data_IF_308095364715
#
_entry.id   IF_308095364715
#
_cell.length_a   1.000
_cell.length_b   1.000
_cell.length_c   1.000
_cell.angle_alpha   90.00
_cell.angle_beta   90.00
_cell.angle_gamma   90.00
#
_symmetry.space_group_name_H-M   'P 1'
#
loop_
_entity.id
_entity.type
_entity.pdbx_description
1 polymer ?
#
# COMPACT_ATOMS: atom_id res chain seq x y z
N UNK A 1 -43.26 33.11 16.61
CA UNK A 1 -41.84 32.45 16.63
C UNK A 1 -40.99 32.54 15.31
N UNK A 2 -40.14 32.98 16.12
CA UNK A 2 -39.17 34.50 15.25
C UNK A 2 -38.02 33.97 14.16
N UNK A 3 -38.63 34.62 12.90
CA UNK A 3 -37.61 34.37 11.78
C UNK A 3 -36.10 34.29 12.03
N UNK A 4 -35.51 34.62 13.02
CA UNK A 4 -33.60 35.17 13.55
C UNK A 4 -33.56 33.84 13.69
N UNK A 5 -34.62 32.40 14.51
CA UNK A 5 -34.34 31.38 15.14
C UNK A 5 -33.95 30.32 14.08
N UNK A 6 -34.51 30.86 12.78
CA UNK A 6 -34.54 29.74 11.44
C UNK A 6 -33.37 29.78 11.26
N UNK A 7 -33.11 31.34 10.91
CA UNK A 7 -31.47 31.41 10.00
C UNK A 7 -30.10 30.83 10.98
N UNK A 8 -30.22 30.66 12.45
CA UNK A 8 -29.42 29.95 13.28
C UNK A 8 -29.28 28.98 12.93
N UNK A 9 -30.02 28.02 13.02
CA UNK A 9 -30.38 26.48 12.99
C UNK A 9 -29.86 25.91 11.81
N UNK A 10 -30.52 26.88 10.34
CA UNK A 10 -30.00 26.60 8.96
C UNK A 10 -28.36 26.58 8.94
N UNK A 11 -28.31 27.87 9.47
CA UNK A 11 -26.98 28.43 9.84
C UNK A 11 -25.14 26.87 10.20
N UNK A 12 -25.95 26.46 11.44
CA UNK A 12 -25.66 25.63 11.99
C UNK A 12 -25.10 24.08 11.63
N UNK A 13 -26.83 23.56 10.45
CA UNK A 13 -26.69 22.47 9.85
C UNK A 13 -25.94 22.25 8.43
N UNK A 14 -25.35 24.13 8.29
CA UNK A 14 -24.28 24.16 6.67
C UNK A 14 -23.36 24.00 7.27
N UNK A 15 -22.70 24.19 8.66
CA UNK A 15 -20.87 24.17 8.95
C UNK A 15 -20.82 23.11 9.47
N UNK A 16 -21.35 21.54 9.31
CA UNK A 16 -21.32 20.46 10.12
C UNK A 16 -21.48 19.60 8.66
N UNK A 17 -21.65 19.96 7.33
CA UNK A 17 -21.77 18.98 6.20
C UNK A 17 -21.22 19.42 5.67
N UNK A 18 -20.39 20.53 5.53
CA UNK A 18 -18.98 21.05 4.60
C UNK A 18 -18.00 20.83 4.67
N UNK A 19 -18.13 20.38 6.26
CA UNK A 19 -16.57 20.00 6.86
C UNK A 19 -16.12 18.57 6.52
N UNK A 20 -17.01 17.93 6.57
CA UNK A 20 -16.51 17.11 6.16
C UNK A 20 -16.43 16.39 4.73
N UNK A 21 -16.78 16.64 3.70
CA UNK A 21 -16.22 16.61 2.30
C UNK A 21 -14.98 17.12 2.10
N UNK A 22 -14.50 18.34 2.66
CA UNK A 22 -13.12 18.70 2.89
C UNK A 22 -12.42 17.96 3.23
N UNK A 23 -12.73 16.86 4.24
CA UNK A 23 -11.70 15.83 5.36
C UNK A 23 -11.68 14.52 4.22
N UNK A 24 -13.05 14.07 3.53
CA UNK A 24 -12.61 13.09 2.25
C UNK A 24 -11.96 13.53 1.29
N UNK A 25 -12.10 15.00 0.62
CA UNK A 25 -10.82 15.32 -0.33
C UNK A 25 -9.45 15.71 0.41
N UNK A 26 -9.29 15.50 1.40
CA UNK A 26 -8.20 15.61 2.11
C UNK A 26 -7.63 14.12 2.28
N UNK A 27 -8.62 13.30 2.75
CA UNK A 27 -8.47 11.60 2.86
C UNK A 27 -8.43 11.20 1.57
N UNK A 28 -9.14 11.59 0.53
CA UNK A 28 -9.36 10.57 -0.82
C UNK A 28 -8.95 11.98 -2.17
N UNK A 29 -7.79 12.61 -2.30
CA UNK A 29 -7.66 13.57 -3.32
C UNK A 29 -8.56 12.46 -4.53
N UNK A 30 -9.59 13.33 -5.25
CA UNK A 30 -10.00 13.05 -6.43
C UNK A 30 -8.97 12.29 -7.60
N UNK A 31 -8.53 11.26 -7.11
CA UNK A 31 -7.53 10.60 -8.39
C UNK A 31 -8.54 9.78 -9.10
N UNK A 32 -8.53 10.12 -10.37
CA UNK A 32 -9.80 8.99 -11.34
C UNK A 32 -8.28 8.32 -11.71
N UNK A 33 -8.17 7.58 -10.89
CA UNK A 33 -7.61 5.86 -10.95
C UNK A 33 -8.15 5.51 -12.13
N UNK A 34 -8.58 5.23 -13.17
CA UNK A 34 -8.93 4.23 -14.30
C UNK A 34 -8.20 3.21 -14.23
N UNK A 35 -9.14 1.85 -14.09
CA UNK A 35 -8.74 0.72 -14.42
C UNK A 35 -7.63 0.59 -15.32
N UNK A 36 -6.65 0.55 -15.66
CA UNK A 36 -5.63 0.56 -16.89
C UNK A 36 -5.51 -1.41 -17.21
N UNK A 37 -6.15 -1.57 -17.65
CA UNK A 37 -6.02 -2.97 -18.41
C UNK A 37 -5.28 -2.69 -19.95
N UNK A 38 -3.96 -2.99 -20.08
CA UNK A 38 -2.91 -2.94 -21.19
C UNK A 38 -3.83 -3.50 -22.36
N UNK A 39 -3.43 -3.36 -23.55
CA UNK A 39 -3.95 -4.55 -24.69
C UNK A 39 -3.34 -5.89 -24.62
N UNK A 40 -2.35 -6.34 -24.47
CA UNK A 40 -2.02 -7.32 -24.31
C UNK A 40 -2.43 -8.09 -23.08
N UNK A 41 -2.17 -7.54 -22.04
CA UNK A 41 -2.39 -7.69 -20.94
C UNK A 41 -3.11 -9.73 -20.68
N UNK A 42 -4.67 -9.30 -21.57
CA UNK A 42 -5.09 -10.98 -21.56
C UNK A 42 -5.30 -11.70 -22.23
N UNK A 43 -4.13 -11.50 -23.45
CA UNK A 43 -3.20 -12.59 -23.88
C UNK A 43 -2.61 -13.08 -23.52
N UNK A 44 -1.88 -12.53 -22.99
CA UNK A 44 -0.65 -13.00 -22.12
C UNK A 44 -0.54 -13.32 -20.89
N UNK A 45 -2.07 -13.11 -19.98
CA UNK A 45 -1.88 -13.55 -18.46
C UNK A 45 -2.46 -15.36 -19.02
N UNK A 46 -3.11 -15.13 -20.18
CA UNK A 46 -4.47 -16.62 -20.55
C UNK A 46 -2.98 -18.00 -20.91
N UNK A 47 -2.10 -16.88 -21.26
CA UNK A 47 -0.31 -17.75 -21.89
C UNK A 47 0.39 -18.32 -20.78
N UNK A 48 0.03 -17.52 -19.17
CA UNK A 48 0.86 -17.72 -18.32
C UNK A 48 -0.60 -18.34 -17.11
N UNK A 49 -1.48 -19.16 -18.02
CA UNK A 49 -2.19 -20.28 -17.11
C UNK A 49 -3.33 -19.95 -16.61
N UNK A 50 -3.73 -18.08 -16.42
CA UNK A 50 -5.06 -17.72 -15.75
C UNK A 50 -6.09 -17.69 -16.31
N UNK A 51 -6.77 -18.61 -16.26
CA UNK A 51 -8.59 -18.30 -16.62
C UNK A 51 -8.75 -16.60 -17.00
N UNK A 52 -10.05 -17.03 -18.16
CA UNK A 52 -10.63 -15.22 -17.93
C UNK A 52 -11.13 -14.52 -17.38
N UNK A 53 -12.00 -15.74 -16.45
CA UNK A 53 -12.72 -15.49 -15.45
C UNK A 53 -12.03 -14.59 -14.24
N UNK A 54 -10.76 -15.43 -14.01
CA UNK A 54 -9.84 -15.15 -13.16
C UNK A 54 -9.27 -13.82 -13.59
N UNK A 55 -8.51 -13.22 -14.86
CA UNK A 55 -8.40 -12.12 -15.25
C UNK A 55 -9.00 -11.01 -14.87
N UNK A 56 -10.36 -11.30 -15.36
CA UNK A 56 -11.27 -10.55 -14.92
C UNK A 56 -11.69 -10.10 -13.34
N UNK A 57 -11.63 -11.00 -12.67
CA UNK A 57 -11.61 -10.65 -11.56
C UNK A 57 -10.46 -9.81 -10.81
N UNK A 58 -9.28 -10.45 -10.91
CA UNK A 58 -8.04 -9.79 -10.96
C UNK A 58 -7.69 -8.23 -11.58
N UNK A 59 -8.37 -7.88 -12.54
CA UNK A 59 -8.68 -6.60 -13.09
C UNK A 59 -9.42 -5.65 -13.04
N UNK A 60 -10.74 -6.09 -11.90
CA UNK A 60 -11.66 -5.70 -11.56
C UNK A 60 -11.70 -4.19 -10.67
N UNK A 61 -11.34 -3.28 -10.63
CA UNK A 61 -11.10 -2.19 -9.27
C UNK A 61 -12.33 -1.84 -8.11
N UNK A 62 -12.21 -1.51 -7.39
CA UNK A 62 -13.03 -1.54 -6.12
C UNK A 62 -13.25 0.35 -6.09
N UNK A 63 -14.43 0.54 -5.00
CA UNK A 63 -14.43 1.91 -4.70
C UNK A 63 -13.17 2.91 -4.38
N UNK A 64 -12.38 2.03 -4.15
CA UNK A 64 -10.74 2.44 -3.00
C UNK A 64 -9.77 1.74 -2.89
N UNK A 65 -9.61 1.00 -4.46
CA UNK A 65 -8.91 0.13 -4.71
C UNK A 65 -8.50 0.57 -6.31
N UNK A 66 -7.12 0.72 -6.60
CA UNK A 66 -6.83 1.44 -7.86
C UNK A 66 -6.48 0.11 -8.27
N UNK A 67 -6.58 -0.66 -9.67
CA UNK A 67 -6.23 -1.37 -9.93
C UNK A 67 -5.76 -1.45 -11.49
N UNK A 68 -3.95 -1.54 -11.58
CA UNK A 68 -3.51 -1.64 -13.06
C UNK A 68 -3.30 -2.88 -13.25
N UNK A 69 -3.66 -3.46 -14.53
CA UNK A 69 -3.10 -4.98 -15.64
C UNK A 69 -2.30 -4.49 -16.23
N UNK A 70 -0.81 -4.95 -16.30
CA UNK A 70 0.32 -4.49 -17.03
C UNK A 70 0.96 -5.66 -17.44
N UNK A 71 1.57 -5.39 -18.97
CA UNK A 71 2.20 -6.47 -19.30
C UNK A 71 3.34 -5.85 -19.75
N UNK A 72 4.80 -6.25 -19.02
CA UNK A 72 6.14 -5.65 -19.58
C UNK A 72 6.93 -6.57 -19.51
N UNK A 73 8.42 -5.85 -19.73
CA UNK A 73 9.70 -7.09 -19.71
C UNK A 73 10.38 -6.26 -18.59
N UNK A 74 10.29 -7.03 -17.82
CA UNK A 74 11.12 -7.04 -16.26
C UNK A 74 12.57 -6.90 -16.53
N UNK A 75 12.77 -5.17 -16.39
CA UNK A 75 14.29 -4.99 -16.69
C UNK A 75 15.65 -5.34 -16.28
N UNK A 76 15.29 -6.43 -15.06
CA UNK A 76 16.60 -7.64 -13.86
C UNK A 76 16.72 -8.59 -14.77
N UNK A 77 15.07 -9.62 -14.98
CA UNK A 77 15.62 -10.52 -15.87
C UNK A 77 15.48 -10.56 -16.86
N UNK A 78 14.89 -9.67 -17.87
CA UNK A 78 14.63 -9.85 -18.95
C UNK A 78 13.49 -10.61 -19.67
N UNK A 79 12.94 -10.99 -18.88
CA UNK A 79 11.41 -11.99 -18.79
C UNK A 79 10.58 -11.28 -19.26
N UNK A 80 9.77 -11.67 -20.24
CA UNK A 80 8.15 -11.57 -20.20
C UNK A 80 7.54 -11.80 -18.87
N UNK A 81 6.57 -10.45 -18.25
CA UNK A 81 5.90 -10.65 -17.18
C UNK A 81 4.53 -9.53 -17.49
N UNK A 82 3.32 -10.27 -16.57
CA UNK A 82 2.06 -9.91 -16.18
C UNK A 82 2.22 -9.36 -15.08
N UNK A 83 2.01 -8.43 -14.82
CA UNK A 83 1.78 -7.40 -13.25
C UNK A 83 0.14 -6.92 -13.06
N UNK A 84 -0.41 -7.61 -11.94
CA UNK A 84 -1.38 -6.99 -11.55
C UNK A 84 -1.18 -6.11 -10.29
N UNK A 85 -1.70 -4.66 -10.51
CA UNK A 85 -0.61 -3.65 -9.32
C UNK A 85 -2.17 -3.32 -8.75
N UNK A 86 -2.15 -3.60 -7.42
CA UNK A 86 -3.63 -2.92 -6.17
C UNK A 86 -2.84 -1.86 -5.72
N UNK A 87 -3.61 -0.79 -5.39
CA UNK A 87 -2.93 0.58 -4.66
C UNK A 87 -4.42 1.32 -3.95
N UNK A 88 -3.66 1.62 -3.00
CA UNK A 88 -4.64 2.36 -1.96
C UNK A 88 -3.44 3.53 -1.46
N UNK A 89 -3.96 4.48 -2.10
CA UNK A 89 -3.42 5.45 -1.64
C UNK A 89 -3.72 6.84 -0.88
N UNK A 90 -2.20 7.76 -0.66
CA UNK A 90 -2.50 8.77 -0.26
C UNK A 90 -3.10 9.37 1.24
N UNK A 91 -2.96 8.35 2.43
CA UNK A 91 -3.72 8.98 3.38
C UNK A 91 -2.45 9.69 4.03
N UNK A 92 -2.82 10.77 4.32
CA UNK A 92 -2.30 11.93 4.55
C UNK A 92 -2.27 11.99 6.43
N UNK A 93 -1.25 12.00 6.78
CA UNK A 93 -1.01 12.29 8.16
C UNK A 93 0.04 13.25 9.19
N UNK A 94 -0.63 13.76 9.78
CA UNK A 94 -0.17 15.64 10.22
C UNK A 94 0.28 15.31 11.77
N UNK A 95 1.47 16.07 12.32
CA UNK A 95 1.36 16.21 13.37
C UNK A 95 2.06 17.48 13.56
N UNK A 96 2.70 18.11 14.59
CA UNK A 96 3.33 19.74 15.11
C UNK A 96 4.24 19.92 13.98
N UNK A 97 5.12 18.91 13.24
CA UNK A 97 6.39 19.81 12.95
C UNK A 97 6.56 18.95 11.54
N UNK A 98 5.39 17.82 11.49
CA UNK A 98 5.78 17.71 9.70
C UNK A 98 4.33 16.74 9.47
N UNK A 99 4.50 16.32 7.93
CA UNK A 99 3.02 15.41 7.83
C UNK A 99 3.89 14.52 7.05
N UNK A 100 3.52 13.49 6.85
CA UNK A 100 3.10 12.13 6.35
C UNK A 100 2.75 11.84 5.16
N UNK A 101 3.00 11.25 3.75
CA UNK A 101 1.93 10.67 2.99
C UNK A 101 2.13 9.43 2.68
N UNK A 102 1.54 8.48 2.90
CA UNK A 102 1.68 7.08 2.99
C UNK A 102 0.85 6.21 1.95
N UNK A 103 1.43 5.18 1.43
CA UNK A 103 0.56 4.12 -0.19
C UNK A 103 0.88 3.42 0.16
N UNK A 104 0.29 2.21 0.04
CA UNK A 104 -0.06 0.72 0.12
C UNK A 104 -0.18 0.29 -1.27
N UNK A 105 0.60 -0.51 -1.43
CA UNK A 105 0.65 -1.64 -2.84
C UNK A 105 0.53 -3.37 -3.01
N UNK A 106 -0.22 -4.03 -3.61
CA UNK A 106 0.26 -5.27 -3.79
C UNK A 106 0.45 -5.40 -5.13
N UNK A 107 1.47 -6.07 -5.58
CA UNK A 107 1.35 -6.86 -6.46
C UNK A 107 1.98 -8.18 -7.43
N UNK A 108 1.02 -8.83 -7.84
CA UNK A 108 0.74 -9.84 -8.30
C UNK A 108 1.90 -10.18 -9.44
N UNK A 109 3.26 -10.61 -9.62
CA UNK A 109 3.97 -11.15 -10.25
C UNK A 109 3.77 -12.43 -11.32
N UNK A 110 3.86 -12.40 -12.09
CA UNK A 110 3.47 -13.36 -13.13
C UNK A 110 4.66 -13.67 -14.44
N UNK A 111 5.50 -13.99 -14.16
CA UNK A 111 6.62 -14.14 -15.06
C UNK A 111 6.52 -15.46 -16.32
N UNK A 112 6.85 -15.56 -17.64
CA UNK A 112 6.83 -16.27 -18.41
C UNK A 112 8.11 -17.00 -18.10
N UNK A 113 8.57 -18.19 -18.65
CA UNK A 113 9.67 -19.18 -18.92
C UNK A 113 10.01 -19.83 -18.07
N UNK A 114 9.05 -19.49 -16.69
CA UNK A 114 9.13 -20.71 -15.80
C UNK A 114 9.55 -19.94 -14.91
N UNK A 115 9.78 -18.72 -14.32
CA UNK A 115 10.63 -17.51 -13.50
C UNK A 115 9.78 -17.94 -12.36
N UNK A 116 10.36 -17.26 -11.26
CA UNK A 116 9.99 -16.80 -10.04
C UNK A 116 8.45 -15.65 -10.23
N UNK A 117 7.37 -16.59 -9.95
CA UNK A 117 6.30 -15.80 -9.18
C UNK A 117 6.21 -15.27 -8.16
N UNK A 118 5.70 -14.35 -7.81
CA UNK A 118 5.43 -13.64 -6.65
C UNK A 118 4.21 -12.50 -6.30
N UNK A 119 4.14 -12.67 -4.82
CA UNK A 119 3.02 -11.66 -4.48
C UNK A 119 3.83 -10.58 -3.50
N UNK A 120 4.28 -9.17 -4.24
CA UNK A 120 4.78 -8.17 -3.22
C UNK A 120 3.96 -7.70 -2.72
N UNK A 121 4.30 -6.97 -1.29
CA UNK A 121 3.66 -5.88 -0.81
C UNK A 121 4.77 -4.71 -0.45
N UNK A 122 3.99 -3.75 -1.22
CA UNK A 122 5.23 -2.70 -0.96
C UNK A 122 4.03 -1.50 0.31
N UNK A 123 5.40 -1.23 1.17
CA UNK A 123 4.85 0.14 1.43
C UNK A 123 5.76 1.69 0.89
N UNK A 124 4.93 2.72 1.11
CA UNK A 124 5.50 4.05 0.46
C UNK A 124 5.49 4.88 1.62
N UNK A 125 6.44 5.62 1.95
CA UNK A 125 6.32 6.57 2.36
C UNK A 125 6.60 7.94 2.76
N UNK A 126 6.29 8.77 1.98
CA UNK A 126 6.95 10.35 2.50
C UNK A 126 6.96 10.79 3.73
N UNK A 127 7.69 11.64 4.11
CA UNK A 127 7.62 12.67 5.23
C UNK A 127 8.39 14.14 4.82
N UNK A 128 7.26 14.89 4.99
CA UNK A 128 7.65 16.68 4.45
C UNK A 128 7.69 17.42 6.04
N UNK A 129 8.72 17.88 6.70
CA UNK A 129 9.35 18.42 7.42
C UNK A 129 9.08 20.23 7.41
N UNK A 130 7.97 20.45 8.44
CA UNK A 130 7.87 21.99 8.07
C UNK A 130 9.41 22.93 8.59
N UNK A 131 9.20 24.36 8.25
CA UNK A 131 10.46 24.80 8.50
C UNK A 131 10.74 25.28 9.81
N UNK A 132 12.38 25.06 9.61
CA UNK A 132 12.82 25.50 10.96
C UNK A 132 13.08 24.21 11.82
N UNK A 133 12.80 22.96 11.10
CA UNK A 133 12.82 21.43 11.86
C UNK A 133 14.11 20.93 10.81
N UNK A 134 14.70 19.98 11.36
CA UNK A 134 15.61 19.21 10.46
C UNK A 134 15.28 18.07 10.97
N UNK A 135 16.21 17.10 10.51
CA UNK A 135 16.03 15.48 10.71
C UNK A 135 17.22 14.67 10.43
N UNK A 136 16.85 13.27 11.15
CA UNK A 136 17.92 12.40 10.94
C UNK A 136 17.27 10.92 11.19
N UNK A 137 17.85 9.79 10.38
CA UNK A 137 16.94 8.83 10.76
C UNK A 137 18.01 7.30 10.91
N UNK A 138 17.06 6.25 11.51
CA UNK A 138 18.32 5.06 11.88
C UNK A 138 17.22 4.10 11.44
N UNK A 139 17.53 2.92 10.61
CA UNK A 139 17.35 1.68 10.78
C UNK A 139 16.92 0.89 12.43
N UNK A 140 15.76 0.27 12.69
CA UNK A 140 15.84 -0.26 14.26
C UNK A 140 16.70 -1.55 13.46
N UNK A 141 16.45 -2.64 14.81
CA UNK A 141 17.38 -3.78 14.47
C UNK A 141 16.95 -4.72 13.61
N UNK A 142 15.50 -4.89 13.47
CA UNK A 142 14.34 -5.60 12.96
C UNK A 142 14.04 -5.22 11.17
N UNK A 143 14.83 -4.13 11.15
CA UNK A 143 14.46 -3.75 9.99
C UNK A 143 14.42 -4.81 8.51
N UNK A 144 15.26 -5.26 8.41
CA UNK A 144 15.55 -6.59 7.85
C UNK A 144 14.29 -7.32 7.50
N UNK A 145 13.00 -7.32 8.10
CA UNK A 145 11.90 -8.52 8.49
C UNK A 145 10.73 -7.56 8.28
N UNK A 146 9.55 -8.11 7.77
CA UNK A 146 8.12 -7.65 7.75
C UNK A 146 7.07 -8.71 7.62
N UNK A 147 6.91 -8.75 8.53
CA UNK A 147 5.37 -9.95 9.62
C UNK A 147 4.45 -9.58 8.23
N UNK A 148 3.70 -10.75 7.90
CA UNK A 148 2.67 -11.36 7.44
C UNK A 148 1.47 -11.75 8.83
N UNK A 149 0.25 -10.91 8.93
CA UNK A 149 -0.30 -11.38 10.20
C UNK A 149 -1.56 -11.53 9.89
N UNK A 150 -2.42 -12.47 10.83
CA UNK A 150 -3.82 -12.41 10.87
C UNK A 150 -4.38 -11.45 11.42
N UNK A 151 -5.83 -11.75 11.47
CA UNK A 151 -6.92 -11.13 12.23
C UNK A 151 -6.78 -10.92 13.48
N UNK A 152 -6.24 -11.47 14.23
CA UNK A 152 -5.37 -11.88 15.69
C UNK A 152 -4.57 -10.67 15.74
N UNK A 153 -3.09 -10.41 14.75
CA UNK A 153 -1.94 -9.66 14.55
C UNK A 153 -1.38 -10.55 15.13
N UNK A 154 -1.42 -12.19 14.86
CA UNK A 154 -0.33 -12.77 15.29
C UNK A 154 0.24 -13.44 13.58
N UNK A 155 1.93 -13.05 13.81
CA UNK A 155 2.75 -13.25 12.79
C UNK A 155 2.30 -15.07 12.61
N UNK A 156 1.98 -15.22 10.98
CA UNK A 156 1.51 -16.41 10.23
C UNK A 156 3.02 -16.82 9.42
N UNK A 157 3.69 -15.23 8.90
CA UNK A 157 4.95 -15.60 8.05
C UNK A 157 5.85 -14.25 8.18
N UNK A 158 7.10 -14.32 8.13
CA UNK A 158 7.98 -13.23 8.99
C UNK A 158 9.25 -13.27 7.23
N UNK A 159 8.76 -12.34 6.59
CA UNK A 159 9.36 -11.85 5.32
C UNK A 159 10.64 -11.56 5.09
N UNK A 160 11.32 -11.38 4.33
CA UNK A 160 12.23 -10.31 4.37
C UNK A 160 11.88 -9.03 3.63
N UNK A 161 12.11 -8.13 4.29
CA UNK A 161 11.72 -6.61 4.25
C UNK A 161 13.08 -5.99 3.22
N UNK A 162 12.94 -5.91 1.55
CA UNK A 162 13.61 -5.01 1.20
C UNK A 162 13.29 -3.33 1.30
N UNK A 163 14.28 -2.31 2.44
CA UNK A 163 13.91 -1.04 2.29
C UNK A 163 14.62 -0.36 1.87
N UNK A 164 14.23 0.77 1.21
CA UNK A 164 14.90 2.21 0.41
C UNK A 164 14.58 3.26 1.35
N UNK A 165 15.87 3.92 2.10
CA UNK A 165 15.56 5.06 2.81
C UNK A 165 16.11 6.39 1.72
N UNK A 166 15.61 7.24 1.44
CA UNK A 166 16.36 8.30 0.69
C UNK A 166 16.08 9.58 1.03
N UNK A 167 17.06 10.16 1.37
CA UNK A 167 17.26 12.13 1.58
C UNK A 167 16.62 12.33 0.40
N UNK A 168 15.40 13.15 0.36
CA UNK A 168 15.18 14.20 -0.76
C UNK A 168 15.70 15.55 -0.68
N UNK A 169 15.38 16.01 0.70
CA UNK A 169 15.72 17.28 0.75
C UNK A 169 16.17 16.79 2.50
N UNK A 170 16.90 18.15 2.74
CA UNK A 170 16.96 18.51 4.19
C UNK A 170 15.56 18.70 5.39
N UNK A 171 14.51 18.94 4.44
CA UNK A 171 13.31 19.14 4.40
C UNK A 171 12.03 17.81 4.08
N UNK A 172 12.68 16.83 3.71
CA UNK A 172 12.14 15.64 2.68
C UNK A 172 12.52 14.58 2.96
N UNK A 173 12.08 13.02 3.55
CA UNK A 173 12.64 11.95 3.46
C UNK A 173 11.61 10.94 2.84
N UNK A 174 11.90 9.87 2.41
CA UNK A 174 11.16 9.03 1.91
C UNK A 174 11.72 7.55 2.47
N UNK A 175 10.59 7.01 2.71
CA UNK A 175 11.29 5.40 2.88
C UNK A 175 9.98 4.40 1.79
N UNK A 176 10.55 3.23 1.06
CA UNK A 176 9.77 2.64 0.98
C UNK A 176 10.18 1.24 1.42
N UNK A 177 9.28 0.63 1.76
CA UNK A 177 9.44 -1.16 2.03
C UNK A 177 8.28 -2.26 1.45
N UNK A 178 9.08 -3.40 1.07
CA UNK A 178 9.03 -4.06 0.05
C UNK A 178 9.13 -5.90 0.69
N UNK A 179 8.52 -6.63 0.83
CA UNK A 179 8.47 -7.73 1.25
C UNK A 179 7.66 -8.82 0.44
N UNK A 180 7.86 -10.01 0.28
CA UNK A 180 7.01 -10.68 -0.94
C UNK A 180 7.09 -12.35 0.21
N UNK A 181 5.90 -13.61 -1.61
CA UNK A 181 6.19 -14.10 -0.98
C UNK A 181 6.25 -15.03 -2.50
N UNK A 182 6.93 -15.83 -2.91
CA UNK A 182 7.54 -16.46 -3.97
C UNK A 182 7.02 -18.29 -4.02
N UNK A 183 7.06 -18.26 -5.44
CA UNK A 183 7.01 -19.53 -6.07
C UNK A 183 8.08 -20.78 -5.63
N UNK A 184 9.37 -19.93 -4.99
CA UNK A 184 10.69 -19.60 -4.22
C UNK A 184 10.72 -20.56 -3.07
N UNK A 185 9.84 -19.42 -2.47
CA UNK A 185 10.01 -20.23 -1.18
C UNK A 185 9.04 -20.49 -0.25
N UNK A 186 7.77 -20.92 -1.29
CA UNK A 186 6.29 -21.69 -0.52
C UNK A 186 5.98 -22.08 -1.86
N UNK A 187 5.58 -23.67 -1.17
CA UNK A 187 4.72 -24.19 -2.11
C UNK A 187 3.03 -23.79 -2.25
N UNK A 188 2.94 -23.91 -3.36
CA UNK A 188 1.62 -23.76 -4.04
C UNK A 188 0.01 -24.08 -2.76
N UNK A 189 0.35 -24.74 -1.72
CA UNK A 189 -0.61 -24.93 -0.97
C UNK A 189 -0.32 -24.29 0.31
N UNK A 190 1.23 -23.78 0.52
CA UNK A 190 1.44 -23.33 1.48
C UNK A 190 1.19 -21.65 1.63
N UNK A 191 1.50 -21.41 0.34
CA UNK A 191 0.97 -20.06 -0.43
C UNK A 191 -0.80 -19.35 -0.19
N UNK A 192 -1.13 -20.73 -0.54
CA UNK A 192 -2.61 -20.26 -0.45
C UNK A 192 -3.19 -19.76 0.65
N UNK A 193 -2.50 -21.09 1.56
CA UNK A 193 -2.92 -20.78 3.01
C UNK A 193 -2.73 -19.39 3.63
N UNK A 194 -1.37 -19.24 3.54
CA UNK A 194 -0.82 -17.82 4.25
C UNK A 194 -1.76 -16.72 3.35
N UNK A 195 -2.44 -16.97 1.95
CA UNK A 195 -2.87 -15.58 1.73
C UNK A 195 -4.50 -15.40 2.05
N UNK A 196 -4.87 -16.73 1.95
CA UNK A 196 -6.44 -16.98 2.60
C UNK A 196 -6.30 -16.58 4.01
N UNK A 197 -5.32 -16.60 5.20
CA UNK A 197 -5.53 -16.20 6.18
C UNK A 197 -4.62 -14.91 6.89
N UNK A 198 -4.07 -14.27 6.07
CA UNK A 198 -3.24 -12.95 5.72
C UNK A 198 -4.45 -11.78 5.96
N UNK A 199 -4.45 -10.94 7.21
CA UNK A 199 -5.17 -9.87 7.19
C UNK A 199 -4.16 -8.21 6.94
N UNK A 200 -3.18 -8.49 7.00
CA UNK A 200 -2.41 -7.37 6.76
C UNK A 200 -0.50 -7.53 6.55
N UNK A 201 0.13 -6.77 6.07
CA UNK A 201 1.54 -7.04 6.33
C UNK A 201 2.02 -6.27 7.31
N UNK A 202 3.15 -6.11 8.48
CA UNK A 202 3.65 -4.83 9.25
C UNK A 202 4.99 -4.77 8.59
N UNK A 203 5.46 -3.89 8.22
CA UNK A 203 6.27 -3.33 7.99
C UNK A 203 7.14 -2.87 9.11
N UNK A 204 8.42 -2.88 9.41
CA UNK A 204 9.21 -2.11 10.95
C UNK A 204 9.34 -0.61 10.70
N UNK A 205 8.88 0.32 11.69
CA UNK A 205 8.69 1.31 11.83
C UNK A 205 10.06 2.31 10.88
N UNK A 206 10.49 3.37 10.84
CA UNK A 206 11.59 3.92 10.53
C UNK A 206 11.50 4.72 11.61
N UNK A 207 12.70 5.01 12.61
CA UNK A 207 13.26 6.07 13.15
C UNK A 207 13.83 7.12 12.75
N UNK A 208 12.75 8.24 13.53
CA UNK A 208 13.22 9.65 12.60
C UNK A 208 13.30 10.51 13.81
N UNK A 209 14.66 11.04 13.80
CA UNK A 209 14.47 12.37 14.98
C UNK A 209 15.29 13.43 14.26
N UNK A 210 13.86 14.24 15.16
CA UNK A 210 13.82 15.41 14.91
C UNK A 210 14.05 16.77 15.63
N UNK A 211 15.12 17.72 15.42
CA UNK A 211 16.02 18.55 15.80
C UNK A 211 15.18 19.97 15.37
N UNK A 212 14.82 20.60 16.01
CA UNK A 212 14.22 22.38 16.48
C UNK A 212 15.52 23.41 16.78
N UNK A 213 15.09 24.81 15.90
CA UNK A 213 16.49 25.96 16.77
C UNK A 213 15.08 26.14 17.21
N UNK A 214 14.08 25.81 17.49
CA UNK A 214 12.93 26.15 18.78
C UNK A 214 13.00 25.65 19.85
N UNK A 215 12.43 26.32 20.91
CA UNK A 215 13.14 26.13 22.31
C UNK A 215 12.20 24.69 22.68
N UNK A 216 11.53 24.25 22.33
CA UNK A 216 10.64 22.91 22.19
C UNK A 216 11.44 21.59 21.23
N UNK A 217 12.00 20.84 22.13
CA UNK A 217 12.55 20.00 21.21
C UNK A 217 11.42 18.37 21.14
N UNK A 218 11.19 18.06 20.08
CA UNK A 218 9.68 16.94 19.83
C UNK A 218 10.32 15.64 20.56
N UNK A 219 9.44 15.27 21.38
CA UNK A 219 9.66 13.36 21.59
C UNK A 219 9.62 12.71 20.11
N UNK A 220 10.09 11.41 20.73
CA UNK A 220 9.89 11.01 19.10
C UNK A 220 9.07 10.54 18.59
N UNK A 221 9.20 10.97 16.86
CA UNK A 221 8.64 11.87 16.26
C UNK A 221 8.02 10.81 15.09
N UNK A 222 8.39 9.73 15.13
CA UNK A 222 7.46 8.39 14.11
C UNK A 222 6.69 8.59 13.67
N UNK A 223 5.90 8.28 12.50
CA UNK A 223 4.58 8.03 12.44
C UNK A 223 4.62 6.43 12.53
N UNK A 224 3.59 6.18 12.64
CA UNK A 224 3.28 4.68 12.95
C UNK A 224 3.06 3.48 11.22
N UNK A 225 3.41 2.51 11.10
CA UNK A 225 3.67 2.21 9.33
C UNK A 225 2.36 2.26 9.19
N UNK A 226 1.47 2.10 8.20
CA UNK A 226 0.19 2.16 7.81
C UNK A 226 -0.16 0.99 6.83
N UNK A 227 -1.01 -0.08 7.68
CA UNK A 227 -1.20 -0.94 7.42
C UNK A 227 -2.54 -1.42 7.33
N UNK A 228 -3.22 -0.40 7.06
CA UNK A 228 -4.75 -0.46 6.27
C UNK A 228 -4.70 -0.64 4.68
N UNK A 229 -4.03 -0.47 3.88
CA UNK A 229 -3.75 -0.10 3.04
C UNK A 229 -4.13 -2.13 2.60
N UNK A 230 -3.06 -2.76 2.74
CA UNK A 230 -2.88 -3.86 2.42
C UNK A 230 -4.29 -4.67 3.30
N UNK A 231 -4.42 -4.52 4.58
CA UNK A 231 -5.78 -5.22 5.01
C UNK A 231 -7.01 -4.89 3.91
N UNK A 232 -7.05 -3.54 3.26
CA UNK A 232 -8.33 -3.43 2.52
C UNK A 232 -8.54 -4.35 1.23
N UNK A 233 -7.26 -4.33 0.35
CA UNK A 233 -6.54 -5.18 -0.66
C UNK A 233 -6.62 -6.62 -0.17
N UNK A 234 -6.57 -7.21 0.54
CA UNK A 234 -6.99 -8.44 1.31
C UNK A 234 -7.52 -8.61 1.61
N UNK A 235 -8.63 -8.19 1.88
CA UNK A 235 -10.26 -8.26 2.07
C UNK A 235 -10.91 -8.53 1.04
N UNK A 236 -10.62 -7.84 0.18
CA UNK A 236 -10.83 -7.27 -1.14
C UNK A 236 -11.03 -8.77 -2.32
N UNK A 237 -9.72 -9.32 -2.01
CA UNK A 237 -9.25 -9.77 -3.38
C UNK A 237 -8.32 -10.56 -2.75
N UNK A 238 -8.14 -11.34 -1.07
CA UNK A 238 -7.45 -12.60 -1.52
C UNK A 238 -8.00 -13.79 -1.57
N UNK A 239 -9.25 -14.40 -1.79
CA UNK A 239 -10.15 -15.33 -1.97
C UNK A 239 -9.22 -15.28 -4.02
N UNK A 240 -9.03 -13.79 -4.45
CA UNK A 240 -8.68 -13.91 -6.34
C UNK A 240 -7.52 -14.47 -6.20
N UNK A 241 -6.42 -13.72 -5.62
CA UNK A 241 -5.12 -14.49 -5.22
C UNK A 241 -4.73 -15.88 -5.06
N UNK A 242 -5.53 -16.13 -4.02
CA UNK A 242 -5.75 -17.95 -3.80
C UNK A 242 -6.18 -18.95 -4.80
N UNK A 243 -6.83 -18.29 -6.08
CA UNK A 243 -7.10 -18.54 -6.97
C UNK A 243 -6.09 -18.98 -7.99
N UNK A 244 -5.77 -17.26 -8.31
CA UNK A 244 -5.05 -16.80 -9.32
C UNK A 244 -3.16 -18.10 -9.28
N UNK A 245 -2.97 -18.07 -7.92
CA UNK A 245 -1.95 -18.68 -7.43
C UNK A 245 -2.01 -20.31 -8.12
N UNK A 246 -2.94 -21.08 -7.43
CA UNK A 246 -3.96 -22.36 -7.65
C UNK A 246 -3.77 -22.59 -9.76
N UNK A 247 -3.65 -21.72 -10.01
CA UNK A 247 -3.73 -21.73 -11.81
C UNK A 247 -2.53 -20.98 -12.26
N UNK A 248 -1.11 -20.38 -11.94
CA UNK A 248 -0.21 -20.51 -12.17
C UNK A 248 1.05 -20.63 -11.42
N UNK A 249 0.81 -20.81 -10.10
CA UNK A 249 2.23 -21.64 -9.24
C UNK A 249 2.34 -22.81 -9.79
N UNK A 250 3.01 -23.47 -10.67
CA UNK A 250 3.40 -24.54 -11.02
C UNK A 250 4.91 -24.92 -11.19
#
# INVERSE_FOLDING_TARGET
MNFKVKILVTSLLCLNISGCEYIDNILHPDDGDEVIVDKNFRSDALQLGLSDDTITRLCTATNKISVKCITELNVETSQQEVRIEYAYNDVIQKNNYAKSTVASRVIFHLPADGATANIEFENSRAYQFNDGYQYTWQEPSDFATADLVNDAKESIATLANFSVTIRVSDSELSNISAASISNDDYSLTQAQDLINVANTVLFPELIVNVTSSEPTVPTDASFAMFTAGHRAILADYSSVFSTAIEQSWF
#
